data_IF_538928396052
#
_entry.id   IF_538928396052
#
_cell.length_a   1.000
_cell.length_b   1.000
_cell.length_c   1.000
_cell.angle_alpha   90.00
_cell.angle_beta   90.00
_cell.angle_gamma   90.00
#
_symmetry.space_group_name_H-M   'P 1'
#
loop_
_entity.id
_entity.type
_entity.pdbx_description
1 polymer ?
#
# COMPACT_ATOMS: atom_id res chain seq x y z
N UNK A 1 -36.06 -27.19 -53.59
CA UNK A 1 -35.16 -27.18 -52.01
C UNK A 1 -34.06 -27.79 -52.18
N UNK A 2 -33.75 -28.42 -53.28
CA UNK A 2 -32.18 -29.19 -53.15
C UNK A 2 -30.90 -28.46 -53.77
N UNK A 3 -31.41 -27.84 -54.63
CA UNK A 3 -30.14 -26.80 -55.59
C UNK A 3 -29.49 -25.63 -54.82
N UNK A 4 -30.69 -24.92 -53.96
CA UNK A 4 -30.70 -23.88 -53.00
C UNK A 4 -29.85 -24.57 -51.56
N UNK A 5 -29.79 -25.52 -50.84
CA UNK A 5 -29.40 -26.11 -49.92
C UNK A 5 -27.65 -26.65 -50.62
N UNK A 6 -26.90 -26.95 -51.55
CA UNK A 6 -25.99 -27.17 -52.21
C UNK A 6 -25.68 -25.95 -52.74
N UNK A 7 -25.62 -25.01 -53.16
CA UNK A 7 -25.05 -23.90 -53.78
C UNK A 7 -24.39 -23.14 -51.69
N UNK A 8 -25.69 -22.93 -51.02
CA UNK A 8 -25.22 -22.56 -49.59
C UNK A 8 -24.11 -23.41 -48.86
N UNK A 9 -23.97 -24.38 -48.73
CA UNK A 9 -22.89 -25.35 -48.24
C UNK A 9 -21.44 -25.33 -49.67
N UNK A 10 -21.50 -25.29 -50.39
CA UNK A 10 -20.73 -25.00 -51.33
C UNK A 10 -20.02 -23.79 -51.27
N UNK A 11 -20.68 -22.23 -50.95
CA UNK A 11 -20.13 -20.76 -50.65
C UNK A 11 -19.73 -21.21 -49.14
N UNK A 12 -20.34 -21.83 -48.01
CA UNK A 12 -19.60 -22.39 -46.80
C UNK A 12 -18.40 -23.00 -46.93
N UNK A 13 -18.08 -23.98 -47.87
CA UNK A 13 -17.10 -24.59 -47.90
C UNK A 13 -15.98 -23.77 -48.80
N UNK A 14 -16.47 -23.00 -49.56
CA UNK A 14 -15.34 -22.16 -49.88
C UNK A 14 -14.62 -20.98 -49.03
N UNK A 15 -15.30 -20.07 -48.33
CA UNK A 15 -14.70 -19.31 -47.23
C UNK A 15 -14.25 -20.17 -46.51
N UNK A 16 -14.76 -21.10 -45.89
CA UNK A 16 -13.66 -21.71 -44.61
C UNK A 16 -12.73 -22.62 -45.40
N UNK A 17 -12.31 -23.24 -46.71
CA UNK A 17 -11.20 -23.29 -47.18
C UNK A 17 -10.01 -21.82 -47.51
N UNK A 18 -10.65 -21.06 -47.99
CA UNK A 18 -10.33 -19.75 -48.27
C UNK A 18 -9.36 -19.45 -47.62
N UNK A 19 -10.28 -19.29 -45.99
CA UNK A 19 -9.60 -18.91 -44.74
C UNK A 19 -8.04 -19.21 -44.09
N UNK A 20 -8.80 -20.91 -44.57
CA UNK A 20 -7.49 -21.39 -43.94
C UNK A 20 -6.16 -21.57 -44.61
N UNK A 21 -6.35 -21.45 -46.14
CA UNK A 21 -5.43 -21.51 -46.75
C UNK A 21 -4.39 -19.57 -46.23
N UNK A 22 -5.25 -18.81 -46.28
CA UNK A 22 -4.66 -17.42 -45.53
C UNK A 22 -4.20 -17.64 -44.88
N UNK A 23 -4.53 -18.47 -43.31
CA UNK A 23 -3.83 -18.53 -42.05
C UNK A 23 -2.86 -19.43 -42.37
N UNK A 24 -2.70 -20.53 -42.94
CA UNK A 24 -1.73 -20.92 -43.31
C UNK A 24 -0.42 -20.46 -43.58
N UNK A 25 -0.22 -19.38 -44.85
CA UNK A 25 0.46 -18.47 -45.37
C UNK A 25 1.01 -17.70 -44.10
N UNK A 26 0.38 -16.85 -43.13
CA UNK A 26 0.39 -15.90 -42.13
C UNK A 26 1.43 -16.91 -41.40
N UNK A 27 1.07 -17.91 -40.70
CA UNK A 27 1.71 -19.62 -39.92
C UNK A 27 3.05 -19.38 -40.44
N UNK A 28 3.15 -19.70 -41.32
CA UNK A 28 4.79 -20.00 -42.22
C UNK A 28 5.47 -18.81 -41.61
N UNK A 29 5.14 -17.66 -42.47
CA UNK A 29 5.67 -16.38 -42.04
C UNK A 29 6.09 -15.68 -40.71
N UNK A 30 5.28 -16.22 -39.48
CA UNK A 30 5.70 -16.30 -38.14
C UNK A 30 6.61 -17.13 -38.08
N UNK A 31 6.67 -18.09 -38.48
CA UNK A 31 7.94 -19.50 -38.02
C UNK A 31 8.94 -19.19 -38.68
N UNK A 32 9.19 -18.68 -39.91
CA UNK A 32 10.31 -18.18 -40.54
C UNK A 32 10.88 -16.94 -39.81
N UNK A 33 10.59 -16.13 -39.01
CA UNK A 33 10.47 -14.91 -38.76
C UNK A 33 10.52 -13.61 -38.67
N UNK A 34 9.45 -13.86 -40.26
CA UNK A 34 9.33 -13.17 -41.07
C UNK A 34 7.90 -11.97 -40.69
N UNK A 35 8.04 -11.15 -39.63
CA UNK A 35 6.81 -10.70 -38.95
C UNK A 35 6.39 -9.84 -39.75
N UNK A 36 7.36 -8.62 -40.34
CA UNK A 36 6.16 -8.05 -41.52
C UNK A 36 5.89 -8.06 -42.79
N UNK A 37 6.34 -9.25 -42.85
CA UNK A 37 5.28 -10.36 -44.30
C UNK A 37 4.12 -10.63 -43.35
N UNK A 38 4.71 -11.55 -42.50
CA UNK A 38 2.93 -12.16 -41.53
C UNK A 38 1.99 -10.62 -41.54
N UNK A 39 2.43 -9.94 -41.06
CA UNK A 39 1.67 -8.75 -40.65
C UNK A 39 0.77 -8.82 -41.66
N UNK A 40 1.32 -8.37 -43.39
CA UNK A 40 0.69 -7.93 -44.37
C UNK A 40 -0.40 -9.01 -45.32
N UNK A 41 -0.12 -10.31 -44.62
CA UNK A 41 -0.44 -11.36 -45.09
C UNK A 41 -1.89 -11.32 -44.02
N UNK A 42 -1.75 -10.76 -43.01
CA UNK A 42 -2.59 -10.66 -41.71
C UNK A 42 -3.92 -10.05 -42.37
N UNK A 43 -3.58 -8.46 -42.71
CA UNK A 43 -4.55 -7.49 -42.88
C UNK A 43 -5.29 -8.06 -43.67
N UNK A 44 -4.76 -8.82 -44.90
CA UNK A 44 -5.92 -9.08 -46.16
C UNK A 44 -6.65 -10.37 -45.57
N UNK A 45 -6.00 -11.21 -44.74
CA UNK A 45 -6.89 -12.24 -43.92
C UNK A 45 -8.26 -11.43 -43.05
N UNK A 46 -8.30 -11.00 -42.76
CA UNK A 46 -8.73 -9.84 -41.35
C UNK A 46 -9.87 -8.87 -42.65
N UNK A 47 -9.38 -8.76 -43.75
CA UNK A 47 -10.59 -7.40 -44.67
C UNK A 47 -11.35 -8.65 -45.14
N UNK A 48 -10.86 -9.55 -45.33
CA UNK A 48 -11.91 -10.99 -46.12
C UNK A 48 -12.55 -11.40 -45.16
N UNK A 49 -12.23 -11.55 -43.96
CA UNK A 49 -13.08 -12.32 -42.95
C UNK A 49 -12.97 -11.81 -41.47
N UNK A 50 -13.31 -10.21 -41.35
CA UNK A 50 -13.59 -9.70 -40.03
C UNK A 50 -14.42 -10.61 -39.31
N UNK A 51 -15.75 -11.47 -39.25
CA UNK A 51 -16.24 -11.97 -38.00
C UNK A 51 -15.86 -13.60 -37.77
N UNK A 52 -14.86 -13.70 -38.18
CA UNK A 52 -14.33 -15.34 -37.93
C UNK A 52 -12.95 -15.33 -37.22
N UNK A 53 -13.45 -16.23 -35.90
CA UNK A 53 -12.81 -16.72 -34.47
C UNK A 53 -11.15 -16.83 -35.11
N UNK A 54 -11.28 -17.45 -36.08
CA UNK A 54 -9.54 -18.34 -36.21
C UNK A 54 -9.03 -17.05 -36.41
N UNK A 55 -9.37 -16.68 -37.43
CA UNK A 55 -8.43 -14.72 -38.05
C UNK A 55 -8.38 -14.16 -37.00
N UNK A 56 -9.36 -13.95 -35.65
CA UNK A 56 -8.77 -13.26 -34.96
C UNK A 56 -7.96 -13.27 -34.05
N UNK A 57 -7.45 -14.84 -33.57
CA UNK A 57 -7.38 -15.91 -32.77
C UNK A 57 -5.64 -15.46 -33.87
N UNK A 58 -5.61 -15.70 -34.60
CA UNK A 58 -3.84 -15.09 -35.94
C UNK A 58 -3.60 -14.29 -35.47
N UNK A 59 -4.40 -13.10 -36.04
CA UNK A 59 -4.16 -11.79 -35.62
C UNK A 59 -3.91 -11.47 -34.03
N UNK A 60 -4.36 -11.80 -33.34
CA UNK A 60 -3.87 -11.76 -31.90
C UNK A 60 -2.12 -12.64 -31.42
N UNK A 61 -2.05 -13.90 -31.89
CA UNK A 61 -0.61 -14.44 -32.67
C UNK A 61 0.10 -13.57 -33.36
N UNK A 62 -0.20 -13.06 -34.07
CA UNK A 62 0.75 -12.13 -34.85
C UNK A 62 1.67 -10.78 -34.25
N UNK A 63 0.19 -10.59 -33.25
CA UNK A 63 0.33 -9.37 -32.77
C UNK A 63 1.95 -9.70 -31.40
N UNK A 64 1.34 -10.66 -30.60
CA UNK A 64 2.13 -11.16 -29.89
C UNK A 64 3.83 -11.48 -30.43
N UNK A 65 3.59 -11.72 -31.76
CA UNK A 65 5.33 -12.10 -32.19
C UNK A 65 5.74 -10.70 -33.04
N UNK A 66 4.71 -9.64 -33.15
CA UNK A 66 5.45 -8.28 -33.32
C UNK A 66 6.10 -7.56 -32.35
N UNK A 67 5.41 -7.98 -30.94
CA UNK A 67 6.14 -7.21 -29.86
C UNK A 67 7.42 -7.97 -29.64
N UNK A 68 7.64 -9.18 -29.68
CA UNK A 68 9.08 -10.14 -29.39
C UNK A 68 9.48 -9.43 -30.45
N UNK A 69 9.40 -8.98 -31.55
CA UNK A 69 9.94 -8.73 -32.77
C UNK A 69 11.22 -7.31 -32.29
N UNK A 70 10.06 -6.74 -32.15
CA UNK A 70 10.70 -5.19 -31.80
C UNK A 70 11.46 -4.99 -30.34
N UNK A 71 11.21 -6.37 -29.47
CA UNK A 71 12.47 -6.30 -28.13
C UNK A 71 13.35 -6.61 -28.82
N UNK A 72 13.39 -7.80 -29.74
CA UNK A 72 14.83 -8.07 -30.21
C UNK A 72 15.42 -6.92 -31.25
N UNK A 73 14.58 -5.87 -32.02
CA UNK A 73 15.74 -5.27 -32.45
C UNK A 73 16.17 -3.81 -31.85
N UNK A 74 15.18 -3.67 -30.78
CA UNK A 74 15.50 -2.60 -29.25
C UNK A 74 16.75 -3.36 -28.70
N UNK A 75 16.54 -4.71 -28.39
CA UNK A 75 17.87 -5.20 -27.65
C UNK A 75 18.90 -5.71 -28.57
N UNK A 76 19.54 -5.01 -29.92
CA UNK A 76 20.43 -4.88 -30.66
C UNK A 76 20.84 -3.53 -30.77
N UNK A 77 20.05 -2.39 -31.12
CA UNK A 77 19.83 -1.13 -31.09
C UNK A 77 19.14 -0.37 -30.17
N UNK A 78 19.51 0.02 -29.31
CA UNK A 78 18.26 0.82 -27.95
C UNK A 78 18.20 2.12 -28.63
N UNK A 79 18.51 2.79 -29.74
CA UNK A 79 18.32 4.21 -30.42
C UNK A 79 16.72 3.69 -31.36
N UNK A 80 16.42 2.68 -31.35
CA UNK A 80 15.09 2.26 -32.15
C UNK A 80 13.86 2.20 -31.29
N UNK A 81 12.65 2.91 -32.04
CA UNK A 81 11.40 3.06 -31.15
C UNK A 81 10.76 1.76 -31.51
N UNK A 82 9.78 1.53 -31.19
CA UNK A 82 8.95 -0.16 -31.27
C UNK A 82 8.42 0.83 -32.78
N UNK A 83 8.49 -0.23 -33.78
CA UNK A 83 7.80 -0.45 -34.58
C UNK A 83 6.00 -0.56 -35.01
N UNK A 84 5.55 -1.38 -33.87
CA UNK A 84 4.55 -1.77 -33.45
C UNK A 84 4.03 -1.37 -32.17
N UNK A 85 3.96 -0.49 -32.00
CA UNK A 85 3.65 0.44 -30.59
C UNK A 85 2.11 -0.42 -29.56
N UNK A 86 1.79 -0.84 -30.31
CA UNK A 86 0.40 -0.96 -29.50
C UNK A 86 -0.31 -2.50 -29.86
N UNK A 87 1.79 -2.63 -30.35
CA UNK A 87 1.10 -5.06 -30.46
C UNK A 87 0.18 -5.40 -29.04
N UNK A 88 0.73 -5.53 -28.08
CA UNK A 88 0.45 -5.65 -26.51
C UNK A 88 -0.58 -5.62 -26.42
N UNK A 89 -1.75 -4.61 -26.95
CA UNK A 89 -2.84 -3.94 -26.53
C UNK A 89 -3.73 -4.89 -27.57
N UNK A 90 -2.98 -4.55 -28.80
CA UNK A 90 -3.89 -5.28 -29.72
C UNK A 90 -4.00 -6.51 -30.18
N UNK A 91 -2.74 -7.36 -29.22
CA UNK A 91 -2.71 -8.62 -29.45
C UNK A 91 -4.01 -9.42 -27.77
N UNK A 92 -4.23 -8.59 -26.46
CA UNK A 92 -5.14 -8.88 -25.98
C UNK A 92 -6.40 -8.38 -26.21
N UNK A 93 -6.59 -7.55 -26.89
CA UNK A 93 -8.11 -7.56 -27.70
C UNK A 93 -8.46 -8.49 -28.49
N UNK A 94 -7.04 -9.05 -29.60
CA UNK A 94 -7.32 -9.71 -30.33
C UNK A 94 -7.94 -11.30 -29.75
N UNK A 95 -7.32 -11.70 -28.60
CA UNK A 95 -7.82 -12.52 -27.62
C UNK A 95 -8.78 -12.64 -27.45
N UNK A 96 -9.44 -11.61 -27.05
CA UNK A 96 -11.17 -11.28 -25.89
C UNK A 96 -11.46 -11.58 -27.46
N UNK A 97 -11.18 -10.60 -28.54
CA UNK A 97 -12.32 -10.71 -29.48
C UNK A 97 -13.03 -12.33 -29.91
N UNK A 98 -11.70 -12.67 -30.55
CA UNK A 98 -11.61 -14.25 -30.81
C UNK A 98 -12.27 -15.23 -29.77
N UNK A 99 -12.49 -15.38 -28.42
CA UNK A 99 -13.09 -15.32 -27.20
C UNK A 99 -14.81 -15.04 -27.54
N UNK A 100 -15.01 -14.01 -28.05
CA UNK A 100 -16.50 -13.22 -28.04
C UNK A 100 -17.29 -13.87 -29.26
N UNK A 101 -16.06 -14.47 -30.03
CA UNK A 101 -16.96 -14.94 -31.52
C UNK A 101 -17.18 -16.73 -31.14
N UNK A 102 -16.20 -17.15 -31.07
CA UNK A 102 -16.35 -18.55 -30.48
C UNK A 102 -15.73 -19.14 -29.17
N UNK A 103 -16.31 -19.43 -27.98
CA UNK A 103 -16.08 -19.92 -26.90
C UNK A 103 -14.93 -21.03 -26.63
N UNK A 104 -15.16 -21.71 -28.18
CA UNK A 104 -14.07 -22.94 -28.51
C UNK A 104 -13.25 -23.10 -29.37
N UNK A 105 -12.69 -21.62 -30.06
CA UNK A 105 -11.66 -21.37 -31.16
C UNK A 105 -10.68 -22.26 -30.54
N UNK A 106 -9.90 -23.14 -31.32
CA UNK A 106 -8.45 -23.76 -31.12
C UNK A 106 -7.71 -23.15 -31.98
N UNK A 107 -6.28 -23.05 -31.37
CA UNK A 107 -5.46 -22.90 -31.98
C UNK A 107 -4.51 -23.80 -32.92
N UNK A 108 -3.64 -23.37 -34.18
CA UNK A 108 -3.10 -24.18 -34.79
C UNK A 108 -1.85 -24.68 -33.73
N UNK A 109 -1.36 -25.69 -34.42
CA UNK A 109 -0.08 -26.29 -33.49
C UNK A 109 1.02 -25.07 -33.08
N UNK A 110 1.22 -24.93 -32.20
CA UNK A 110 2.36 -24.09 -31.67
C UNK A 110 2.21 -22.51 -31.67
N UNK A 111 0.27 -22.16 -31.83
CA UNK A 111 -0.23 -21.03 -31.66
C UNK A 111 -0.29 -20.84 -30.15
N UNK A 112 -0.39 -20.00 -29.76
CA UNK A 112 -1.07 -19.51 -28.71
C UNK A 112 -2.92 -19.54 -28.48
N UNK A 113 -3.49 -20.54 -27.56
CA UNK A 113 -4.69 -20.01 -27.41
C UNK A 113 -5.18 -19.11 -26.81
N UNK A 114 -6.35 -18.49 -26.42
CA UNK A 114 -6.87 -17.54 -26.25
C UNK A 114 -6.47 -17.10 -24.87
N UNK A 115 -6.68 -18.20 -23.85
CA UNK A 115 -6.29 -17.84 -22.85
C UNK A 115 -4.45 -17.86 -22.47
N UNK A 116 -3.77 -19.06 -22.84
CA UNK A 116 -2.33 -19.11 -22.76
C UNK A 116 -1.58 -17.59 -23.49
N UNK A 117 -2.24 -17.11 -24.64
CA UNK A 117 -1.92 -16.20 -25.01
C UNK A 117 -2.45 -14.74 -24.31
N UNK A 118 -3.68 -14.83 -23.41
CA UNK A 118 -3.19 -13.41 -22.32
C UNK A 118 -2.60 -13.85 -21.12
N UNK A 119 -2.21 -14.96 -20.67
CA UNK A 119 -1.24 -15.73 -20.24
C UNK A 119 0.23 -14.98 -20.34
N UNK A 120 0.59 -14.90 -21.51
CA UNK A 120 1.96 -14.41 -22.26
C UNK A 120 2.00 -12.67 -22.24
N UNK A 121 1.29 -11.98 -22.08
CA UNK A 121 0.75 -10.44 -22.09
C UNK A 121 0.60 -10.08 -20.63
N UNK A 122 1.21 -10.76 -19.55
CA UNK A 122 0.63 -10.29 -17.99
C UNK A 122 2.05 -9.52 -17.53
N UNK A 123 3.24 -10.49 -17.87
CA UNK A 123 4.43 -9.35 -17.59
C UNK A 123 4.82 -8.37 -18.74
N UNK A 124 4.43 -8.03 -19.77
CA UNK A 124 4.43 -6.75 -20.75
C UNK A 124 3.82 -6.05 -19.89
N UNK A 125 2.31 -6.42 -20.15
CA UNK A 125 1.76 -5.41 -19.09
C UNK A 125 1.99 -5.03 -17.73
N UNK A 126 2.59 -5.44 -17.59
CA UNK A 126 3.08 -5.33 -15.53
C UNK A 126 4.17 -4.24 -15.95
N UNK A 127 5.46 -4.70 -17.12
CA UNK A 127 5.90 -3.60 -17.25
C UNK A 127 5.65 -2.28 -18.29
N UNK A 128 4.94 -2.17 -18.81
CA UNK A 128 3.94 -1.22 -19.29
C UNK A 128 3.52 -0.15 -18.56
N UNK A 129 2.69 -0.99 -17.00
CA UNK A 129 2.46 -0.49 -16.06
C UNK A 129 3.25 0.73 -15.35
N UNK A 130 4.42 -0.30 -15.02
CA UNK A 130 5.55 0.46 -14.58
C UNK A 130 5.94 1.68 -14.77
N UNK A 131 6.10 1.41 -16.55
CA UNK A 131 7.03 2.94 -17.16
C UNK A 131 5.85 3.66 -17.57
N UNK A 132 4.58 3.66 -17.35
CA UNK A 132 3.52 4.73 -17.48
C UNK A 132 3.46 5.44 -15.88
N UNK A 133 3.59 4.67 -14.60
CA UNK A 133 3.60 4.94 -13.48
C UNK A 133 4.96 5.51 -12.84
N UNK A 134 6.00 5.43 -13.65
CA UNK A 134 7.05 6.57 -13.52
C UNK A 134 7.30 7.96 -14.44
N UNK A 135 6.64 7.49 -15.41
CA UNK A 135 6.68 8.69 -16.19
C UNK A 135 4.85 9.62 -15.45
N UNK A 136 4.13 9.15 -14.62
CA UNK A 136 3.44 10.02 -14.01
C UNK A 136 2.05 9.77 -15.12
N UNK A 137 2.19 9.06 -16.04
CA UNK A 137 0.59 8.81 -16.45
C UNK A 137 0.01 7.67 -15.78
N UNK A 138 -0.92 8.34 -14.80
CA UNK A 138 -1.47 7.29 -14.12
C UNK A 138 -2.45 6.35 -14.48
N UNK A 139 -3.34 7.26 -15.29
CA UNK A 139 -4.54 6.55 -16.09
C UNK A 139 -4.15 5.50 -16.82
N UNK A 140 -2.87 5.50 -17.45
CA UNK A 140 -2.00 4.53 -18.47
C UNK A 140 -1.50 3.24 -17.18
N UNK A 141 -0.99 3.32 -15.87
CA UNK A 141 -0.84 2.46 -15.55
C UNK A 141 -1.53 1.75 -14.84
N UNK A 142 -2.55 2.46 -14.10
CA UNK A 142 -4.01 1.53 -14.02
C UNK A 142 -4.47 0.90 -14.77
N UNK A 143 -4.51 1.48 -16.47
CA UNK A 143 -5.18 0.87 -17.18
C UNK A 143 -4.86 -0.89 -17.52
N UNK A 144 -2.93 -1.10 -17.00
CA UNK A 144 -1.80 -1.43 -17.56
C UNK A 144 -2.09 -2.69 -16.21
N UNK A 145 -1.64 -1.80 -15.30
CA UNK A 145 -1.79 -3.18 -14.14
C UNK A 145 -3.13 -3.78 -14.05
N UNK A 146 -4.20 -3.01 -14.82
CA UNK A 146 -5.55 -3.99 -14.14
C UNK A 146 -5.53 -4.78 -15.07
N UNK A 147 -4.98 -4.83 -16.71
CA UNK A 147 -4.73 -5.66 -17.67
C UNK A 147 -3.76 -7.02 -17.25
N UNK A 148 -2.87 -6.45 -16.52
CA UNK A 148 -1.91 -7.42 -15.98
C UNK A 148 -2.53 -8.52 -15.22
N UNK A 149 -3.07 -7.57 -14.14
CA UNK A 149 -4.02 -8.62 -12.86
C UNK A 149 -5.09 -9.65 -13.37
N UNK A 150 -5.65 -9.09 -14.41
CA UNK A 150 -6.78 -10.05 -15.35
C UNK A 150 -5.75 -11.36 -15.67
N UNK A 151 -4.43 -11.16 -16.72
CA UNK A 151 -4.01 -12.11 -17.12
C UNK A 151 -3.09 -12.90 -15.91
N UNK A 152 -2.67 -12.57 -14.88
CA UNK A 152 -2.15 -13.41 -14.11
C UNK A 152 -3.37 -14.37 -13.00
N UNK A 153 -4.53 -13.49 -12.93
CA UNK A 153 -5.66 -14.45 -12.85
C UNK A 153 -5.79 -15.52 -13.64
N UNK A 154 -5.86 -15.77 -14.45
CA UNK A 154 -5.91 -16.60 -15.86
C UNK A 154 -5.04 -17.84 -15.78
N UNK A 155 -3.38 -17.26 -15.18
CA UNK A 155 -2.60 -18.58 -14.82
C UNK A 155 -2.52 -18.91 -13.30
N UNK A 156 -3.45 -18.62 -12.86
CA UNK A 156 -3.66 -18.72 -11.26
C UNK A 156 -2.52 -18.46 -10.39
N UNK A 157 -1.52 -17.28 -11.38
CA UNK A 157 -0.40 -16.21 -10.41
C UNK A 157 -1.20 -16.24 -9.32
N UNK A 158 -2.12 -16.09 -8.36
CA UNK A 158 -2.61 -15.45 -7.21
C UNK A 158 -1.78 -14.26 -6.80
N UNK A 159 0.05 -14.61 -6.30
CA UNK A 159 0.52 -13.70 -5.65
C UNK A 159 0.66 -12.63 -6.76
N UNK A 160 1.48 -12.57 -8.20
CA UNK A 160 1.44 -11.71 -8.44
C UNK A 160 -0.09 -10.58 -9.35
N UNK A 161 -1.20 -11.25 -9.16
CA UNK A 161 -2.28 -10.94 -9.76
C UNK A 161 -2.88 -9.67 -7.68
N UNK A 162 -2.47 -10.48 -7.19
CA UNK A 162 -2.48 -9.50 -5.87
C UNK A 162 -1.92 -8.33 -5.69
N UNK A 163 -0.26 -8.53 -6.08
CA UNK A 163 0.85 -7.26 -6.16
C UNK A 163 0.00 -6.49 -7.46
N UNK A 164 -0.67 -6.53 -8.09
CA UNK A 164 -1.08 -5.62 -9.45
C UNK A 164 -2.34 -4.87 -8.85
N UNK A 165 -2.97 -5.52 -7.97
CA UNK A 165 -3.77 -5.00 -7.25
C UNK A 165 -3.05 -4.01 -5.95
N UNK A 166 -2.36 -3.97 -5.02
CA UNK A 166 -1.67 -3.63 -4.16
C UNK A 166 -0.95 -2.25 -5.21
N UNK A 167 -0.26 -2.39 -6.27
CA UNK A 167 0.71 -1.35 -7.24
C UNK A 167 -0.88 -0.51 -7.91
N UNK A 168 -2.15 -0.78 -7.85
CA UNK A 168 -2.82 0.29 -8.58
C UNK A 168 -3.11 1.13 -7.29
N UNK A 169 -3.08 -0.07 -5.84
CA UNK A 169 -3.77 0.99 -4.83
C UNK A 169 -2.50 2.22 -4.81
N UNK A 170 -1.75 1.45 -4.58
CA UNK A 170 -0.19 2.82 -4.84
C UNK A 170 -0.57 3.82 -5.51
N UNK A 171 -1.17 3.79 -6.87
CA UNK A 171 -1.16 4.88 -7.63
C UNK A 171 -2.10 5.65 -7.18
N UNK A 172 -3.62 5.14 -6.58
CA UNK A 172 -4.70 6.00 -5.85
C UNK A 172 -4.20 6.65 -4.78
N UNK A 173 -2.76 6.24 -4.23
CA UNK A 173 -2.82 6.62 -3.01
C UNK A 173 -1.91 7.72 -3.62
N UNK A 174 -1.38 8.28 -4.46
CA UNK A 174 -0.98 9.25 -5.38
C UNK A 174 -2.23 10.33 -5.71
N UNK A 175 -2.94 9.76 -6.05
CA UNK A 175 -4.09 10.85 -6.70
C UNK A 175 -5.28 10.91 -5.63
N UNK A 176 -5.10 10.72 -4.29
CA UNK A 176 -5.38 10.86 -3.15
C UNK A 176 -7.17 10.55 -3.44
N UNK A 177 -7.17 9.30 -3.82
CA UNK A 177 -8.07 8.55 -4.39
C UNK A 177 -8.51 7.33 -3.24
N UNK A 178 -8.94 7.58 -1.94
CA UNK A 178 -9.10 6.79 -0.91
C UNK A 178 -10.35 6.14 -0.99
N UNK A 179 -10.94 5.96 -1.99
CA UNK A 179 -12.43 5.07 -2.26
C UNK A 179 -11.86 4.13 -3.10
N UNK A 180 -11.01 4.20 -4.18
CA UNK A 180 -10.26 3.18 -5.08
C UNK A 180 -9.27 2.66 -4.47
N UNK A 181 -8.18 2.97 -3.67
CA UNK A 181 -7.34 2.87 -3.01
C UNK A 181 -8.19 1.66 -2.29
N UNK A 182 -8.47 1.67 -1.38
CA UNK A 182 -9.65 0.89 -0.30
C UNK A 182 -10.17 -0.60 -1.32
N UNK A 183 -10.68 -0.13 -2.36
CA UNK A 183 -11.29 -1.31 -3.06
C UNK A 183 -9.80 -2.29 -3.75
N UNK A 184 -8.94 -1.32 -4.32
CA UNK A 184 -7.33 -2.25 -4.69
C UNK A 184 -7.32 -3.10 -3.24
N UNK A 185 -6.78 -2.53 -2.36
CA UNK A 185 -6.03 -3.07 -0.99
C UNK A 185 -6.88 -4.43 -0.57
N UNK A 186 -8.19 -4.19 -0.58
CA UNK A 186 -9.04 -5.32 -0.29
C UNK A 186 -9.30 -6.60 -1.19
N UNK A 187 -8.95 -6.12 -2.63
CA UNK A 187 -8.69 -7.21 -3.72
C UNK A 187 -7.67 -8.08 -3.54
N UNK A 188 -6.85 -7.08 -3.21
CA UNK A 188 -5.14 -7.81 -2.92
C UNK A 188 -5.22 -8.39 -1.96
N UNK A 189 -5.36 -8.13 -0.43
CA UNK A 189 -5.45 -9.36 0.92
C UNK A 189 -7.03 -10.38 0.48
N UNK A 190 -7.73 -10.37 -0.40
CA UNK A 190 -8.49 -11.35 -0.75
C UNK A 190 -7.71 -12.40 -1.36
N UNK A 191 -7.21 -12.21 -2.62
CA UNK A 191 -6.30 -13.02 -3.60
C UNK A 191 -5.24 -13.98 -2.08
N UNK A 192 -4.61 -12.70 -1.67
CA UNK A 192 -3.61 -13.05 -0.95
C UNK A 192 -3.46 -12.45 0.34
N UNK A 193 -3.62 -12.88 1.19
CA UNK A 193 -4.24 -12.38 2.90
C UNK A 193 -3.08 -12.10 3.14
N UNK A 194 -1.54 -12.53 3.11
CA UNK A 194 -0.20 -12.77 3.66
C UNK A 194 0.26 -11.95 2.82
N UNK A 195 0.12 -11.11 2.11
CA UNK A 195 0.86 -10.65 0.63
C UNK A 195 1.53 -9.28 1.05
N UNK A 196 1.34 -8.23 1.92
CA UNK A 196 1.93 -7.62 2.94
C UNK A 196 1.49 -6.51 3.78
N UNK A 197 2.21 -6.40 5.34
CA UNK A 197 1.61 -6.10 6.37
C UNK A 197 1.05 -4.03 5.80
N UNK A 198 1.92 -3.42 5.19
CA UNK A 198 1.63 -2.90 4.37
C UNK A 198 -0.05 -2.39 3.73
N UNK A 199 -0.32 -3.25 3.34
CA UNK A 199 -1.84 -3.44 2.87
C UNK A 199 -2.91 -2.91 4.04
N UNK A 200 -2.32 -3.70 5.05
CA UNK A 200 -3.67 -3.64 5.98
C UNK A 200 -3.41 -2.31 7.03
N UNK A 201 -1.92 -1.78 7.25
CA UNK A 201 -1.92 -0.70 7.56
C UNK A 201 -2.76 0.67 7.01
N UNK A 202 -2.39 0.31 5.44
CA UNK A 202 -3.01 1.21 4.64
C UNK A 202 -4.76 1.36 4.67
N UNK A 203 -5.35 0.26 4.42
CA UNK A 203 -6.64 0.57 4.84
C UNK A 203 -7.60 0.16 6.22
N UNK A 204 -6.15 -0.12 7.16
CA UNK A 204 -6.65 0.92 8.62
C UNK A 204 -6.71 2.53 8.75
N UNK A 205 -5.47 2.93 7.90
CA UNK A 205 -5.81 4.28 7.87
C UNK A 205 -6.77 5.15 6.86
N UNK A 206 -6.84 4.14 5.94
CA UNK A 206 -8.31 5.00 5.38
C UNK A 206 -10.00 4.67 5.95
N UNK A 207 -9.93 3.50 6.68
CA UNK A 207 -10.60 3.47 7.74
C UNK A 207 -10.89 4.10 8.87
N UNK A 208 -9.88 4.35 9.80
CA UNK A 208 -9.86 5.26 10.43
C UNK A 208 -10.47 6.89 10.35
N UNK A 209 -9.43 7.00 8.93
CA UNK A 209 -9.77 9.12 8.26
C UNK A 209 -11.37 8.70 8.37
N UNK A 210 -12.39 7.63 7.64
CA UNK A 210 -13.70 7.61 7.80
C UNK A 210 -14.35 7.36 9.16
N UNK A 211 -13.35 6.97 10.49
CA UNK A 211 -13.97 6.91 11.68
C UNK A 211 -15.01 5.73 11.50
N UNK A 212 -14.67 4.87 10.79
CA UNK A 212 -14.82 3.53 11.10
C UNK A 212 -14.36 2.66 11.38
N UNK A 213 -14.40 2.61 13.05
CA UNK A 213 -13.54 1.54 14.30
C UNK A 213 -13.90 0.69 14.04
N UNK A 214 -15.45 -0.10 13.17
CA UNK A 214 -15.98 -1.62 13.16
C UNK A 214 -14.71 -1.60 12.31
N UNK A 215 -15.03 -0.89 11.10
CA UNK A 215 -14.18 -1.72 9.87
C UNK A 215 -12.35 -1.99 10.33
N UNK A 216 -11.81 -1.06 10.85
CA UNK A 216 -10.56 -0.68 11.86
C UNK A 216 -10.41 -1.99 12.82
N UNK A 217 -11.46 -2.58 13.45
CA UNK A 217 -10.93 -3.75 13.88
C UNK A 217 -11.21 -4.58 13.22
N UNK A 218 -12.22 -5.53 12.19
CA UNK A 218 -11.83 -6.35 11.03
C UNK A 218 -10.48 -6.49 10.51
N UNK A 219 -9.92 -5.15 10.44
CA UNK A 219 -8.66 -5.26 9.36
C UNK A 219 -7.45 -5.38 10.28
N UNK A 220 -7.58 -4.94 11.49
CA UNK A 220 -6.80 -5.61 12.63
C UNK A 220 -6.53 -7.05 12.74
N UNK A 221 -7.97 -7.54 13.11
CA UNK A 221 -8.25 -8.84 13.23
C UNK A 221 -7.61 -9.94 12.11
N UNK A 222 -8.51 -9.34 10.77
CA UNK A 222 -7.28 -9.46 9.74
C UNK A 222 -5.88 -10.22 9.39
N UNK A 223 -5.39 -8.97 10.09
CA UNK A 223 -3.76 -8.93 9.73
C UNK A 223 -3.14 -10.05 10.33
N UNK A 224 -3.47 -9.68 12.08
CA UNK A 224 -2.95 -10.48 13.04
C UNK A 224 -3.50 -12.41 12.66
N UNK A 225 -4.29 -12.39 11.86
CA UNK A 225 -4.42 -13.99 11.41
C UNK A 225 -3.83 -14.27 10.09
N UNK A 226 -3.68 -13.09 9.49
CA UNK A 226 -2.49 -13.27 8.07
C UNK A 226 -1.13 -13.52 8.17
N UNK A 227 -0.54 -12.70 9.41
CA UNK A 227 0.96 -12.83 9.61
C UNK A 227 1.33 -13.76 11.08
N UNK A 228 0.54 -14.51 11.54
CA UNK A 228 0.27 -15.16 12.79
C UNK A 228 1.69 -16.38 13.29
N UNK A 229 2.09 -16.50 11.48
CA UNK A 229 3.50 -18.11 11.61
C UNK A 229 4.58 -16.59 10.58
N UNK A 230 4.39 -15.48 10.78
CA UNK A 230 5.45 -14.48 10.15
C UNK A 230 5.41 -13.60 11.56
N UNK A 231 6.50 -13.84 12.10
CA UNK A 231 6.64 -12.80 13.41
C UNK A 231 7.31 -11.13 12.85
N UNK A 232 8.30 -11.35 12.42
CA UNK A 232 8.83 -10.87 11.44
C UNK A 232 8.05 -9.49 10.22
N UNK A 233 6.76 -10.09 9.63
CA UNK A 233 6.02 -9.19 9.17
C UNK A 233 4.45 -8.55 10.38
N UNK A 234 4.65 -9.64 11.44
CA UNK A 234 3.68 -9.27 12.13
C UNK A 234 4.10 -7.74 12.96
N UNK A 235 5.38 -7.50 13.40
CA UNK A 235 6.10 -6.57 13.84
C UNK A 235 5.72 -5.49 13.24
N UNK A 236 5.61 -5.39 12.24
CA UNK A 236 5.46 -4.17 11.20
C UNK A 236 4.63 -3.54 11.43
N UNK A 237 2.94 -4.55 12.04
CA UNK A 237 1.95 -4.07 11.88
C UNK A 237 1.48 -3.65 13.69
N UNK A 238 2.27 -3.89 14.34
CA UNK A 238 2.37 -3.51 16.05
C UNK A 238 2.14 -2.24 16.82
N UNK A 239 2.68 -1.30 15.81
CA UNK A 239 1.88 0.50 15.91
C UNK A 239 0.51 0.66 15.51
N UNK A 240 -0.02 0.31 14.22
CA UNK A 240 -1.03 0.03 14.06
C UNK A 240 -2.12 -0.34 14.61
N UNK A 241 -1.66 -1.40 15.13
CA UNK A 241 -2.61 -2.54 16.53
C UNK A 241 -2.28 -1.61 17.92
N UNK A 242 -1.19 -1.22 18.63
CA UNK A 242 -1.33 -0.14 19.59
C UNK A 242 -2.01 1.25 19.59
N UNK A 243 -2.47 1.81 18.25
CA UNK A 243 -3.07 3.12 17.96
C UNK A 243 -4.61 2.49 17.77
N UNK A 244 -5.24 1.19 17.35
CA UNK A 244 -6.45 0.69 17.36
C UNK A 244 -6.64 0.43 18.79
N UNK A 245 -6.14 -0.26 19.52
CA UNK A 245 -6.83 -0.37 20.78
C UNK A 245 -6.40 0.19 22.18
N UNK A 246 -5.32 1.68 21.58
CA UNK A 246 -5.54 2.38 22.43
C UNK A 246 -6.79 3.46 21.79
N UNK A 247 -7.46 3.56 20.52
CA UNK A 247 -8.79 4.58 20.26
C UNK A 247 -9.82 3.89 21.02
N UNK A 248 -10.04 3.23 21.26
CA UNK A 248 -11.35 1.89 21.67
C UNK A 248 -10.86 2.12 23.24
N UNK A 249 -9.98 2.17 24.02
CA UNK A 249 -9.65 2.04 25.55
C UNK A 249 -9.38 0.55 25.89
N UNK A 250 -9.23 -0.56 24.66
CA UNK A 250 -8.65 -1.71 25.19
C UNK A 250 -7.40 -1.69 25.74
N UNK A 251 -7.24 -1.46 27.25
CA UNK A 251 -5.79 -1.75 27.96
C UNK A 251 -5.42 -2.81 28.08
N UNK A 252 -6.21 -3.95 27.85
CA UNK A 252 -5.79 -5.19 28.51
C UNK A 252 -4.92 -5.48 26.78
N UNK A 253 -5.84 -5.85 25.74
CA UNK A 253 -4.80 -5.45 24.22
C UNK A 253 -3.82 -4.82 23.57
N UNK A 254 -3.61 -3.54 24.47
CA UNK A 254 -2.63 -2.65 24.22
C UNK A 254 -1.39 -3.09 25.22
N UNK A 255 -1.54 -3.42 26.06
CA UNK A 255 -0.21 -3.60 26.86
C UNK A 255 0.33 -5.06 26.69
N UNK A 256 -0.98 -6.24 25.88
CA UNK A 256 0.00 -7.00 25.27
C UNK A 256 0.63 -6.87 23.97
N UNK A 257 0.41 -6.12 23.04
CA UNK A 257 0.79 -5.69 22.09
C UNK A 257 2.26 -5.12 22.22
N UNK A 258 2.20 -3.48 23.22
CA UNK A 258 3.09 -3.17 24.23
C UNK A 258 4.49 -4.08 24.73
N UNK A 259 4.06 -5.63 25.01
CA UNK A 259 5.30 -6.36 25.76
C UNK A 259 6.13 -6.74 24.19
N UNK A 260 5.30 -7.39 23.54
CA UNK A 260 5.95 -8.10 22.30
C UNK A 260 6.78 -6.99 21.44
N UNK A 261 5.94 -5.47 21.47
CA UNK A 261 6.94 -4.15 20.70
C UNK A 261 8.42 -4.12 21.54
N UNK A 262 8.00 -4.32 22.90
CA UNK A 262 9.44 -3.92 23.59
C UNK A 262 10.59 -5.37 23.54
N UNK A 263 9.90 -6.25 23.65
CA UNK A 263 10.51 -7.59 23.22
C UNK A 263 11.37 -7.48 21.92
N UNK A 264 10.80 -6.72 20.94
CA UNK A 264 12.09 -6.51 19.82
C UNK A 264 13.16 -5.99 19.58
N UNK A 265 13.11 -5.04 21.24
CA UNK A 265 14.67 -4.51 21.05
C UNK A 265 14.76 -3.04 20.26
N UNK A 266 13.70 -2.61 19.46
CA UNK A 266 13.59 -1.94 18.87
C UNK A 266 13.65 -0.46 19.73
N UNK A 267 14.79 0.68 19.35
CA UNK A 267 14.59 1.80 20.15
C UNK A 267 13.55 2.76 19.80
N UNK A 268 12.92 2.78 18.41
CA UNK A 268 11.91 3.66 18.51
C UNK A 268 10.44 3.30 18.37
N UNK A 269 9.99 2.06 18.27
CA UNK A 269 9.03 1.08 19.03
C UNK A 269 9.35 1.57 20.45
N UNK A 270 10.62 0.56 21.23
CA UNK A 270 9.94 1.16 22.46
C UNK A 270 9.71 2.77 23.01
N UNK A 271 10.42 3.96 22.16
CA UNK A 271 9.83 4.98 22.46
C UNK A 271 8.32 5.60 22.22
N UNK A 272 8.12 4.88 21.34
CA UNK A 272 6.39 4.43 21.13
C UNK A 272 5.43 3.83 22.12
N UNK A 273 5.66 2.48 22.06
CA UNK A 273 5.54 1.88 23.54
C UNK A 273 4.95 3.16 24.69
N UNK A 274 6.77 3.49 24.98
CA UNK A 274 6.26 4.43 25.96
C UNK A 274 4.86 5.52 26.15
N UNK A 275 4.89 6.41 25.06
CA UNK A 275 3.68 7.11 24.68
C UNK A 275 2.70 6.41 25.20
N UNK A 276 2.43 5.45 24.83
CA UNK A 276 0.91 4.36 24.99
C UNK A 276 0.97 4.16 26.47
N UNK A 277 1.83 3.48 27.30
CA UNK A 277 1.82 3.47 28.29
C UNK A 277 1.73 4.13 29.05
N UNK A 278 2.42 5.48 29.05
CA UNK A 278 2.00 6.90 29.60
C UNK A 278 0.70 7.40 29.69
N UNK A 279 -0.24 7.68 27.91
CA UNK A 279 -1.60 7.31 28.29
C UNK A 279 -2.31 6.96 29.04
N UNK A 280 -2.37 5.26 28.85
CA UNK A 280 -2.59 4.11 29.51
C UNK A 280 -2.72 4.58 31.05
N UNK A 281 -2.16 5.69 31.71
CA UNK A 281 -1.07 5.86 32.91
C UNK A 281 -0.46 4.62 33.53
N UNK A 282 0.09 4.05 32.63
CA UNK A 282 1.31 2.80 33.49
C UNK A 282 2.82 3.31 33.59
N UNK A 283 2.30 4.46 34.11
CA UNK A 283 3.64 5.55 34.58
C UNK A 283 5.56 4.71 34.70
N UNK A 284 5.12 3.87 35.51
CA UNK A 284 6.22 3.15 36.08
C UNK A 284 6.87 2.08 35.21
N UNK A 285 5.45 1.74 34.24
CA UNK A 285 6.61 0.87 33.13
C UNK A 285 6.64 1.41 32.20
N UNK A 286 6.21 2.82 31.78
CA UNK A 286 6.77 3.76 30.99
C UNK A 286 8.44 4.04 30.66
N UNK A 287 8.56 4.93 32.58
CA UNK A 287 9.68 5.16 32.73
C UNK A 287 10.38 3.76 32.84
N UNK A 288 10.16 2.81 33.35
CA UNK A 288 10.93 1.48 32.91
C UNK A 288 12.01 1.06 31.34
N UNK A 289 10.96 1.16 30.65
CA UNK A 289 11.47 1.23 28.97
C UNK A 289 12.25 2.43 28.36
N UNK A 290 11.76 3.54 28.57
CA UNK A 290 12.20 4.44 28.48
C UNK A 290 13.85 4.99 29.33
N UNK A 291 14.21 4.19 30.52
CA UNK A 291 15.43 4.08 31.18
C UNK A 291 15.89 3.29 30.77
N UNK A 292 15.73 2.05 30.61
CA UNK A 292 16.37 0.91 29.44
C UNK A 292 16.77 1.55 28.19
N UNK A 293 15.83 1.99 27.11
CA UNK A 293 16.05 3.01 26.28
C UNK A 293 17.32 3.30 25.90
N UNK A 294 17.73 4.52 27.45
CA UNK A 294 18.39 6.05 27.48
C UNK A 294 19.67 5.52 27.54
N UNK A 295 19.81 4.02 28.24
CA UNK A 295 21.12 3.15 28.82
C UNK A 295 21.82 2.54 27.36
N UNK A 296 21.48 2.56 26.10
CA UNK A 296 21.63 1.75 24.59
C UNK A 296 21.91 3.38 24.06
N UNK A 297 21.15 4.60 24.07
CA UNK A 297 21.10 5.68 23.24
C UNK A 297 20.29 7.09 24.09
N UNK A 298 21.64 7.49 24.85
CA UNK A 298 21.26 8.42 26.13
C UNK A 298 21.08 9.96 25.43
N UNK A 299 21.29 10.07 23.92
CA UNK A 299 21.02 11.62 23.49
C UNK A 299 20.30 11.55 22.69
N UNK A 300 19.15 10.01 22.53
CA UNK A 300 18.30 10.00 21.48
C UNK A 300 17.07 10.88 21.85
N UNK A 301 16.38 11.82 20.93
CA UNK A 301 15.41 12.84 21.21
C UNK A 301 14.11 12.59 21.84
N UNK A 302 13.94 11.30 20.98
CA UNK A 302 12.20 10.79 20.99
C UNK A 302 12.26 10.09 22.29
N UNK A 303 13.38 9.64 23.25
CA UNK A 303 13.57 8.99 24.29
C UNK A 303 13.57 9.75 25.57
N UNK A 304 14.00 10.99 25.40
CA UNK A 304 14.31 12.23 26.47
C UNK A 304 12.97 12.62 26.27
N UNK A 305 12.23 13.04 25.00
CA UNK A 305 11.19 13.83 24.63
C UNK A 305 10.24 12.78 25.88
N UNK A 306 9.99 11.39 25.07
CA UNK A 306 8.95 10.47 25.73
C UNK A 306 9.12 10.51 27.89
N UNK A 307 10.42 10.47 27.99
CA UNK A 307 10.17 10.57 29.42
C UNK A 307 9.80 11.86 30.24
N UNK A 308 10.40 13.54 29.34
CA UNK A 308 9.52 14.56 29.91
C UNK A 308 7.89 14.37 29.59
N UNK A 309 7.56 13.35 28.75
CA UNK A 309 6.00 13.61 28.36
C UNK A 309 5.62 12.96 29.65
N UNK A 310 6.14 11.76 30.10
CA UNK A 310 5.59 10.53 30.92
C UNK A 310 5.34 11.85 32.06
N UNK A 311 6.51 12.51 32.47
CA UNK A 311 6.41 12.91 33.72
C UNK A 311 5.46 14.18 33.94
N UNK A 312 5.20 14.68 32.52
CA UNK A 312 4.24 15.74 32.55
C UNK A 312 2.70 15.62 32.44
N UNK A 313 2.53 13.85 32.24
CA UNK A 313 1.17 13.31 31.75
C UNK A 313 0.85 12.95 33.54
N UNK A 314 1.88 12.48 33.90
CA UNK A 314 1.97 12.82 35.36
C UNK A 314 1.39 13.91 35.93
N UNK A 315 1.98 14.78 35.95
CA UNK A 315 1.92 16.13 36.85
C UNK A 315 0.70 16.66 36.33
N UNK A 316 -0.25 16.11 35.33
CA UNK A 316 -1.56 16.87 35.28
C UNK A 316 -2.39 16.19 35.37
N UNK A 317 -2.54 14.22 35.53
CA UNK A 317 -3.13 13.29 36.34
C UNK A 317 -3.03 13.71 37.76
N UNK A 318 -2.07 14.46 38.36
CA UNK A 318 -2.20 14.63 39.79
C UNK A 318 -3.37 16.20 39.65
N UNK A 319 -3.25 16.95 39.15
CA UNK A 319 -3.74 18.38 39.19
C UNK A 319 -4.98 18.19 38.63
N UNK A 320 -5.52 17.04 37.65
CA UNK A 320 -6.82 16.62 37.39
C UNK A 320 -7.56 16.30 38.96
N UNK A 321 -6.51 15.01 39.64
CA UNK A 321 -7.50 14.97 41.12
C UNK A 321 -7.69 15.97 41.96
N UNK A 322 -6.59 16.67 41.96
CA UNK A 322 -6.91 18.18 42.83
C UNK A 322 -8.03 18.87 42.16
N UNK A 323 -8.41 19.31 40.90
CA UNK A 323 -9.18 19.88 40.59
C UNK A 323 -10.42 19.39 41.11
N UNK A 324 -10.65 17.61 40.84
CA UNK A 324 -11.73 17.20 41.65
C UNK A 324 -12.02 16.99 42.87
N UNK A 325 -11.26 17.35 43.75
CA UNK A 325 -11.57 17.93 45.37
C UNK A 325 -12.13 18.75 45.37
N UNK A 326 -11.57 19.73 44.59
CA UNK A 326 -11.96 21.76 44.74
C UNK A 326 -13.02 21.58 44.32
N UNK A 327 -14.39 20.47 43.04
CA UNK A 327 -14.90 20.66 42.78
C UNK A 327 -15.99 19.79 43.60
N UNK A 328 -15.22 18.87 44.45
CA UNK A 328 -16.65 18.42 45.40
C UNK A 328 -16.44 18.83 46.79
N UNK A 329 -15.42 20.32 47.13
CA UNK A 329 -15.46 20.49 48.05
C UNK A 329 -14.67 20.55 49.32
N UNK A 330 -13.68 19.41 49.02
CA UNK A 330 -12.50 18.71 49.55
C UNK A 330 -11.27 19.33 49.47
N UNK A 331 -11.28 20.62 50.24
CA UNK A 331 -10.27 21.57 50.18
C UNK A 331 -8.74 21.22 51.32
N UNK A 332 -9.43 20.45 51.93
CA UNK A 332 -8.03 19.80 52.77
C UNK A 332 -7.29 19.32 51.66
N UNK A 333 -8.13 18.54 51.36
CA UNK A 333 -7.49 17.30 50.39
C UNK A 333 -6.81 17.80 49.19
N UNK A 334 -7.48 18.30 48.79
CA UNK A 334 -6.92 19.86 47.37
C UNK A 334 -5.70 20.38 47.40
N UNK A 335 -5.54 20.89 49.10
CA UNK A 335 -4.39 21.59 49.29
C UNK A 335 -3.06 20.54 49.58
N UNK A 336 -3.64 18.97 50.09
CA UNK A 336 -2.53 18.19 50.70
C UNK A 336 -2.00 17.67 49.28
N UNK A 337 -2.45 17.40 48.04
CA UNK A 337 -2.11 17.53 46.71
C UNK A 337 -1.38 18.24 46.07
N UNK A 338 -1.46 19.23 46.43
CA UNK A 338 -1.11 20.82 45.88
C UNK A 338 0.45 20.34 46.28
N UNK A 339 0.58 20.11 48.18
CA UNK A 339 1.89 20.07 48.71
C UNK A 339 2.53 19.23 48.65
N UNK A 340 1.87 18.06 47.39
CA UNK A 340 2.33 16.75 47.59
C UNK A 340 3.80 16.56 47.20
N UNK A 341 5.13 15.75 47.34
CA UNK A 341 6.35 15.70 46.92
C UNK A 341 5.96 15.13 45.86
N UNK A 342 5.13 14.46 45.55
CA UNK A 342 4.51 13.62 44.21
C UNK A 342 4.65 14.77 42.88
N UNK A 343 3.57 15.60 43.01
CA UNK A 343 3.49 16.73 42.57
C UNK A 343 4.68 17.50 41.54
N UNK A 344 5.75 18.00 42.96
CA UNK A 344 6.83 19.06 42.96
C UNK A 344 7.85 17.83 41.86
N UNK A 345 7.65 16.30 42.47
CA UNK A 345 8.89 15.26 42.01
C UNK A 345 8.57 14.96 40.04
N UNK A 346 7.27 14.99 40.14
CA UNK A 346 6.68 15.24 38.63
C UNK A 346 7.08 16.39 37.72
N UNK A 347 6.55 17.55 38.35
CA UNK A 347 7.09 18.60 37.54
C UNK A 347 8.00 19.11 37.34
N UNK A 348 9.17 18.75 38.06
CA UNK A 348 10.59 18.99 38.39
C UNK A 348 10.79 18.29 37.35
N UNK A 349 10.93 16.66 37.36
CA UNK A 349 11.83 15.74 36.54
C UNK A 349 10.72 16.42 34.92
N UNK A 350 9.89 16.48 34.70
CA UNK A 350 9.13 17.06 33.33
C UNK A 350 10.11 18.22 32.87
N UNK A 351 10.21 19.35 33.66
CA UNK A 351 10.91 20.17 33.27
C UNK A 351 12.20 19.35 32.81
N UNK A 352 13.25 18.92 33.76
CA UNK A 352 14.55 18.56 33.78
C UNK A 352 14.78 17.67 32.11
N UNK A 353 13.72 16.84 32.02
CA UNK A 353 13.92 15.77 30.67
C UNK A 353 12.99 16.58 29.66
N UNK A 354 12.59 17.21 29.60
CA UNK A 354 12.49 18.73 28.28
C UNK A 354 13.23 19.21 28.45
N UNK A 355 13.95 19.92 29.43
CA UNK A 355 15.19 20.69 28.92
C UNK A 355 16.35 19.80 28.00
N UNK A 356 16.55 18.91 28.78
CA UNK A 356 17.83 17.55 27.86
C UNK A 356 16.98 17.44 26.80
N UNK A 357 15.77 16.96 26.20
CA UNK A 357 15.02 16.90 25.14
C UNK A 357 15.37 18.45 24.08
N UNK A 358 14.83 19.47 24.57
CA UNK A 358 15.41 20.77 24.03
C UNK A 358 16.78 21.04 23.15
N UNK A 359 17.98 20.53 24.28
CA UNK A 359 19.14 20.47 23.92
C UNK A 359 19.47 19.94 22.44
N UNK A 360 18.97 18.54 22.15
CA UNK A 360 19.37 18.08 21.38
C UNK A 360 18.35 18.46 19.94
N UNK A 361 17.26 18.38 20.00
CA UNK A 361 16.39 19.39 19.06
C UNK A 361 15.44 20.54 19.83
N UNK A 362 15.68 21.96 19.39
CA UNK A 362 15.04 22.31 19.90
C UNK A 362 13.63 23.37 19.10
N UNK A 363 13.72 22.53 18.14
CA UNK A 363 12.82 22.84 17.46
C UNK A 363 11.26 22.25 17.27
N UNK A 364 10.86 21.43 18.58
CA UNK A 364 9.83 20.26 18.72
C UNK A 364 8.70 21.29 19.13
N UNK A 365 8.03 21.21 18.71
CA UNK A 365 6.62 21.94 19.32
C UNK A 365 6.11 21.78 20.77
N UNK A 366 5.72 20.05 20.38
CA UNK A 366 5.01 19.63 21.68
C UNK A 366 6.38 19.62 23.13
N UNK A 367 7.37 19.31 23.00
CA UNK A 367 8.29 19.55 23.90
C UNK A 367 8.57 20.65 24.46
N UNK A 368 8.39 21.89 23.67
CA UNK A 368 8.33 22.99 23.93
C UNK A 368 7.57 23.79 24.69
N UNK A 369 5.88 23.26 24.22
CA UNK A 369 5.22 23.73 25.04
C UNK A 369 5.30 23.38 26.43
N UNK A 370 5.73 22.18 26.66
CA UNK A 370 5.80 21.28 28.17
C UNK A 370 6.89 22.29 28.78
N UNK A 371 7.78 21.78 28.26
CA UNK A 371 8.94 23.16 28.85
C UNK A 371 8.68 24.10 28.94
N UNK A 372 8.00 25.12 28.23
CA UNK A 372 7.81 26.59 28.85
C UNK A 372 6.34 26.57 29.92
N UNK A 373 5.62 25.37 29.65
CA UNK A 373 4.64 25.25 31.07
C UNK A 373 5.60 24.93 32.40
N UNK A 374 6.22 23.98 32.19
CA UNK A 374 6.70 24.08 33.79
C UNK A 374 7.54 24.94 34.10
N UNK A 375 8.76 25.59 33.34
CA UNK A 375 9.12 26.36 33.95
C UNK A 375 8.25 27.69 34.68
N UNK A 376 7.17 28.11 33.91
CA UNK A 376 5.95 28.88 34.30
C UNK A 376 5.97 28.41 35.84
N UNK A 377 5.20 27.22 36.06
CA UNK A 377 4.86 26.32 37.33
C UNK A 377 6.33 25.93 38.52
N UNK A 378 6.79 25.80 37.92
CA UNK A 378 8.38 26.33 38.53
C UNK A 378 9.34 27.91 39.56
N UNK A 379 8.31 28.55 38.67
CA UNK A 379 8.63 29.94 38.69
C UNK A 379 10.01 30.56 38.47
N UNK A 380 10.25 29.64 37.16
CA UNK A 380 11.61 29.65 36.73
C UNK A 380 11.80 31.06 35.49
N UNK A 381 11.23 32.64 36.01
CA UNK A 381 11.30 33.46 35.58
C UNK A 381 12.70 34.46 35.04
N UNK A 382 12.38 35.24 34.13
CA UNK A 382 12.07 35.04 32.75
C UNK A 382 11.82 33.92 31.91
N UNK A 383 10.84 33.40 30.96
CA UNK A 383 11.03 32.77 30.19
C UNK A 383 11.82 32.89 28.73
N UNK A 384 13.33 31.90 28.53
CA UNK A 384 13.71 32.55 27.43
C UNK A 384 13.08 32.85 25.75
N UNK A 385 13.85 33.89 25.72
CA UNK A 385 12.99 34.71 24.40
C UNK A 385 12.98 33.73 23.60
N UNK A 386 14.26 33.11 23.25
CA UNK A 386 14.29 31.95 21.86
C UNK A 386 13.30 30.98 21.74
N UNK A 387 13.08 30.08 23.49
CA UNK A 387 12.05 29.41 23.42
C UNK A 387 10.99 30.04 23.23
N UNK A 388 10.54 30.77 23.62
CA UNK A 388 8.86 31.39 23.05
C UNK A 388 9.10 31.53 21.76
N UNK A 389 10.06 32.50 20.76
CA UNK A 389 10.11 32.28 19.49
C UNK A 389 9.96 31.05 18.48
N UNK A 390 10.49 30.20 19.13
CA UNK A 390 10.15 28.95 18.78
C UNK A 390 9.02 28.34 18.45
N UNK A 391 8.03 28.41 19.45
CA UNK A 391 7.11 27.94 19.87
C UNK A 391 5.94 28.63 18.79
N UNK A 392 6.08 30.30 18.95
CA UNK A 392 5.50 31.16 18.02
C UNK A 392 5.34 30.44 16.56
N UNK A 393 6.54 30.17 16.13
CA UNK A 393 7.11 30.11 14.70
C UNK A 393 6.58 28.74 14.32
N UNK A 394 6.44 27.77 14.99
CA UNK A 394 5.67 26.96 14.72
C UNK A 394 4.23 26.58 14.78
N UNK A 395 3.73 27.39 16.06
CA UNK A 395 2.12 27.73 15.69
C UNK A 395 1.99 28.47 14.63
N UNK A 396 2.42 29.69 14.10
CA UNK A 396 1.99 29.91 12.96
C UNK A 396 2.05 28.96 11.20
N UNK A 397 2.81 28.14 11.51
CA UNK A 397 3.15 27.10 10.24
C UNK A 397 1.92 25.79 10.05
N UNK A 398 1.16 26.06 11.39
CA UNK A 398 -0.19 25.16 11.51
C UNK A 398 -1.65 26.00 10.84
#
# INVERSE_FOLDING_TARGET
MKKWMLVLVALFVSVSAFSQTCLDDVWQCLRSNQVPKAKKFMDACMAENPDNASVWLMQANVNVYQYRYDLERMAKDPSLTPRYPNAIEDAYNGFLKAMSLDKNVTPKTGMFGPKEGQQVLADPFKEMAKKAQSNGKTDDALKYYGYAAKCYELSAEKINAAGMYFDMAVVYITMNDKANCTKMLEKSIAAVPDISPLAYIQLYENYEDLKDTVKCGEIITKAQKAFASNEKQLVELYPTMMRYYSSIGDNENLLAIVDKAIATGDINMMADCATYLTNAKAYDKAEKVLTDALTKEPNNFKLLKGMGYRYAMEYYDIMDRRQKAMNSRQYEEATRIFQSEERKTAMQNAHDWCDKAYKVDSDNLENNLILREMKVQLQLLPIPQELNDKINARMQQK
#
